data_IF_309176703701
#
_entry.id   IF_309176703701
#
_cell.length_a   1.000
_cell.length_b   1.000
_cell.length_c   1.000
_cell.angle_alpha   90.00
_cell.angle_beta   90.00
_cell.angle_gamma   90.00
#
_symmetry.space_group_name_H-M   'P 1'
#
loop_
_entity.id
_entity.type
_entity.pdbx_description
1 polymer ?
#
# COMPACT_ATOMS: atom_id res chain seq x y z
N UNK A 1 31.03 -44.78 -7.20
CA UNK A 1 30.77 -46.27 -6.19
C UNK A 1 29.46 -45.95 -5.48
N UNK A 2 28.50 -47.16 -5.57
CA UNK A 2 27.51 -47.75 -4.70
C UNK A 2 26.49 -46.37 -3.99
N UNK A 3 25.53 -46.74 -4.72
CA UNK A 3 24.23 -45.91 -4.10
C UNK A 3 23.83 -46.99 -3.05
N UNK A 4 23.22 -46.47 -1.98
CA UNK A 4 21.86 -46.67 -1.39
C UNK A 4 20.38 -46.61 -1.38
N UNK A 5 19.90 -48.22 -2.28
CA UNK A 5 17.99 -47.39 -2.18
C UNK A 5 17.47 -48.23 -0.71
N UNK A 6 16.86 -47.14 -0.25
CA UNK A 6 15.60 -47.50 0.57
C UNK A 6 14.43 -47.10 0.09
N UNK A 7 13.77 -48.60 0.32
CA UNK A 7 12.25 -48.89 -0.30
C UNK A 7 11.28 -48.45 0.34
N UNK A 8 10.70 -47.75 -0.49
CA UNK A 8 9.20 -47.69 0.34
C UNK A 8 8.29 -48.61 -0.05
N UNK A 9 7.10 -48.52 1.37
CA UNK A 9 5.87 -49.90 0.87
C UNK A 9 4.79 -48.05 0.22
N UNK A 10 4.10 -48.91 -0.58
CA UNK A 10 2.44 -48.77 -1.73
C UNK A 10 1.41 -47.96 -0.75
N UNK A 11 1.45 -46.96 -1.28
CA UNK A 11 -0.14 -46.19 -1.13
C UNK A 11 -0.36 -45.36 -1.90
N UNK A 12 -1.42 -45.12 -2.34
CA UNK A 12 -2.30 -44.07 -3.60
C UNK A 12 -2.19 -43.32 -4.02
N UNK A 13 -1.53 -43.07 -5.42
CA UNK A 13 -1.17 -41.77 -6.11
C UNK A 13 -2.62 -40.97 -6.66
N UNK A 14 -2.87 -40.26 -6.12
CA UNK A 14 -4.25 -39.31 -6.46
C UNK A 14 -3.07 -38.56 -7.40
N UNK A 15 -3.12 -38.11 -8.59
CA UNK A 15 -2.89 -37.02 -9.84
C UNK A 15 -3.13 -35.88 -9.42
N UNK A 16 -2.55 -35.12 -9.06
CA UNK A 16 -1.92 -33.34 -9.02
C UNK A 16 -1.73 -33.33 -10.19
N UNK A 17 -2.27 -32.48 -11.20
CA UNK A 17 -2.83 -31.69 -11.79
C UNK A 17 -1.75 -30.80 -11.67
N UNK A 18 -0.66 -30.34 -13.01
CA UNK A 18 0.29 -29.73 -12.91
C UNK A 18 -0.35 -28.71 -13.82
N UNK A 19 -0.76 -27.48 -13.00
CA UNK A 19 -1.36 -26.14 -13.81
C UNK A 19 0.10 -25.39 -14.23
N UNK A 20 0.65 -25.72 -15.40
CA UNK A 20 1.69 -24.73 -16.16
C UNK A 20 1.32 -23.68 -15.95
N UNK A 21 1.70 -22.66 -15.10
CA UNK A 21 2.47 -21.25 -14.73
C UNK A 21 2.63 -21.05 -16.01
N UNK A 22 1.88 -19.74 -16.86
CA UNK A 22 2.18 -18.89 -18.10
C UNK A 22 3.07 -17.66 -17.27
N UNK A 23 4.15 -17.33 -17.66
CA UNK A 23 4.82 -16.22 -16.71
C UNK A 23 3.35 -14.89 -17.63
N UNK A 24 3.10 -14.04 -16.20
CA UNK A 24 2.61 -12.94 -16.27
C UNK A 24 2.67 -12.00 -17.02
N UNK A 25 3.01 -11.50 -18.07
CA UNK A 25 4.00 -10.20 -18.39
C UNK A 25 3.15 -8.51 -17.47
N UNK A 26 4.51 -8.22 -16.52
CA UNK A 26 4.18 -7.05 -16.57
C UNK A 26 4.01 -6.05 -17.23
N UNK A 27 2.64 -5.71 -17.47
CA UNK A 27 2.29 -4.95 -18.20
C UNK A 27 1.31 -3.71 -17.34
N UNK A 28 1.91 -2.25 -17.14
CA UNK A 28 1.03 -0.75 -17.00
C UNK A 28 0.35 -1.11 -15.44
N UNK A 29 0.77 -0.39 -14.41
CA UNK A 29 -0.21 -0.31 -13.52
C UNK A 29 0.09 1.49 -14.04
N UNK A 30 -1.31 1.80 -14.94
CA UNK A 30 -1.35 3.20 -15.53
C UNK A 30 -2.85 3.06 -14.33
N UNK A 31 -2.87 4.37 -13.65
CA UNK A 31 -3.96 5.25 -13.45
C UNK A 31 -5.24 4.35 -13.32
N UNK A 32 -5.79 3.98 -12.24
CA UNK A 32 -6.96 3.58 -11.81
C UNK A 32 -7.79 4.80 -11.93
N UNK A 33 -8.57 4.80 -12.67
CA UNK A 33 -10.33 5.63 -12.98
C UNK A 33 -10.71 4.59 -12.62
N UNK A 34 -11.44 4.48 -11.55
CA UNK A 34 -12.67 4.02 -11.92
C UNK A 34 -13.77 4.96 -11.81
N UNK A 35 -14.18 4.83 -12.99
CA UNK A 35 -15.58 5.56 -13.35
C UNK A 35 -16.75 4.31 -12.96
N UNK A 36 -17.62 4.69 -11.89
CA UNK A 36 -18.46 3.80 -11.34
C UNK A 36 -19.70 4.59 -11.97
N UNK A 37 -20.21 3.37 -13.05
CA UNK A 37 -21.45 3.68 -13.97
C UNK A 37 -22.76 2.58 -13.04
N UNK A 38 -23.53 3.60 -12.52
CA UNK A 38 -24.27 2.97 -11.72
C UNK A 38 -25.54 2.72 -12.70
N UNK A 39 -25.84 0.96 -12.99
CA UNK A 39 -26.92 0.65 -13.76
C UNK A 39 -27.88 0.37 -13.09
N UNK A 40 -29.43 0.93 -13.38
CA UNK A 40 -30.41 0.98 -12.50
C UNK A 40 -31.03 -0.36 -13.92
N UNK A 41 -31.32 -1.91 -13.25
CA UNK A 41 -32.19 -2.45 -13.79
C UNK A 41 -33.74 -2.25 -13.15
N UNK A 42 -34.58 -1.78 -14.80
CA UNK A 42 -35.88 -1.93 -14.51
C UNK A 42 -35.85 -3.64 -15.40
N UNK A 43 -36.77 -3.97 -14.01
CA UNK A 43 -37.33 -5.19 -14.94
C UNK A 43 -38.63 -4.93 -15.05
N UNK A 44 -39.28 -5.09 -16.65
CA UNK A 44 -40.75 -5.36 -17.20
C UNK A 44 -41.17 -6.75 -17.84
N UNK A 45 -41.78 -7.71 -17.59
CA UNK A 45 -42.20 -8.75 -18.55
C UNK A 45 -43.18 -8.66 -19.41
N UNK A 46 -43.42 -9.05 -20.25
CA UNK A 46 -44.10 -9.63 -21.08
C UNK A 46 -44.33 -10.02 -22.49
N UNK A 47 -44.12 -11.58 -22.71
CA UNK A 47 -44.48 -12.26 -23.93
C UNK A 47 -45.26 -11.18 -24.96
N UNK A 48 -44.82 -12.42 -26.29
CA UNK A 48 -45.71 -12.93 -27.71
C UNK A 48 -45.87 -12.77 -28.65
N UNK A 49 -44.77 -13.43 -29.94
CA UNK A 49 -45.22 -14.17 -30.99
C UNK A 49 -45.48 -12.56 -32.14
N UNK A 50 -44.66 -12.65 -33.03
CA UNK A 50 -45.01 -12.92 -34.79
C UNK A 50 -44.40 -12.11 -35.42
N UNK A 51 -43.54 -13.27 -36.47
CA UNK A 51 -42.80 -12.94 -38.15
C UNK A 51 -43.64 -12.64 -39.11
N UNK A 52 -44.02 -12.44 -40.24
CA UNK A 52 -42.20 -11.80 -41.14
C UNK A 52 -42.52 -10.30 -41.73
N UNK A 53 -41.31 -9.91 -42.56
CA UNK A 53 -40.86 -9.38 -43.48
C UNK A 53 -41.51 -8.67 -44.24
N UNK A 54 -41.97 -7.74 -45.63
CA UNK A 54 -40.49 -7.69 -46.15
C UNK A 54 -40.43 -5.79 -46.19
N UNK A 55 -38.97 -5.45 -46.40
CA UNK A 55 -38.67 -3.98 -47.75
C UNK A 55 -39.52 -3.18 -47.51
N UNK A 56 -38.43 -2.03 -47.44
CA UNK A 56 -38.19 -0.96 -48.34
C UNK A 56 -36.72 -0.06 -47.82
N UNK A 57 -36.15 0.08 -49.06
CA UNK A 57 -35.08 1.26 -49.02
C UNK A 57 -35.35 2.67 -49.45
N UNK A 58 -34.83 3.37 -48.30
CA UNK A 58 -34.72 4.69 -48.32
C UNK A 58 -33.56 5.69 -47.76
N UNK A 59 -32.90 6.05 -48.52
CA UNK A 59 -31.77 6.79 -48.78
C UNK A 59 -31.19 7.31 -47.54
N UNK A 60 -30.08 7.63 -47.00
CA UNK A 60 -29.33 8.19 -46.17
C UNK A 60 -29.28 9.74 -46.38
N UNK A 61 -29.24 10.66 -45.72
CA UNK A 61 -28.47 11.91 -45.69
C UNK A 61 -27.26 11.64 -45.41
N UNK A 62 -25.93 12.06 -46.42
CA UNK A 62 -24.14 12.62 -45.49
C UNK A 62 -24.49 13.87 -44.34
N UNK A 63 -24.21 12.75 -43.13
CA UNK A 63 -23.80 13.66 -41.93
C UNK A 63 -22.38 14.28 -42.28
N UNK A 64 -22.30 15.26 -42.65
CA UNK A 64 -21.11 16.27 -42.57
C UNK A 64 -20.34 15.79 -41.42
N UNK A 65 -19.57 15.59 -41.37
CA UNK A 65 -18.26 15.08 -40.32
C UNK A 65 -17.77 17.03 -39.80
N UNK A 66 -18.54 17.17 -38.80
CA UNK A 66 -18.48 18.55 -38.52
C UNK A 66 -16.39 18.34 -37.48
N UNK A 67 -15.60 18.53 -38.66
CA UNK A 67 -13.96 18.12 -38.06
C UNK A 67 -14.17 19.35 -37.37
N UNK A 68 -14.36 19.56 -35.76
CA UNK A 68 -14.25 20.33 -34.72
C UNK A 68 -12.29 21.04 -34.51
N UNK A 69 -11.94 21.37 -35.20
CA UNK A 69 -10.88 22.41 -35.57
C UNK A 69 -10.64 22.79 -33.89
N UNK A 70 -9.72 21.81 -33.56
CA UNK A 70 -9.19 21.70 -32.48
C UNK A 70 -8.43 23.55 -32.31
N UNK A 71 -8.80 24.74 -32.31
CA UNK A 71 -8.32 25.74 -32.15
C UNK A 71 -7.59 25.52 -30.84
N UNK A 72 -6.05 25.56 -31.57
CA UNK A 72 -4.44 25.90 -31.14
C UNK A 72 -4.49 27.51 -30.33
N UNK A 73 -5.10 27.87 -29.02
CA UNK A 73 -4.40 28.81 -28.43
C UNK A 73 -3.18 28.74 -28.93
N UNK A 74 -2.06 29.99 -29.35
CA UNK A 74 -0.86 29.79 -29.56
C UNK A 74 -0.01 29.69 -27.88
N UNK A 75 0.61 28.52 -27.43
CA UNK A 75 0.48 28.14 -26.12
C UNK A 75 2.07 28.58 -26.22
N UNK A 76 2.29 29.70 -25.09
CA UNK A 76 3.02 30.60 -24.62
C UNK A 76 4.61 29.65 -23.91
N UNK A 77 5.69 29.43 -24.78
CA UNK A 77 6.87 28.97 -24.80
C UNK A 77 7.13 29.02 -22.96
N UNK A 78 7.33 27.43 -22.32
CA UNK A 78 7.40 27.75 -20.63
C UNK A 78 8.70 27.95 -20.42
N UNK A 79 8.31 28.41 -19.43
CA UNK A 79 9.71 29.42 -18.58
C UNK A 79 10.43 28.12 -18.15
N UNK A 80 11.96 28.25 -18.59
CA UNK A 80 12.44 26.95 -18.01
C UNK A 80 12.93 27.96 -16.62
N UNK A 81 12.34 26.93 -15.24
CA UNK A 81 13.13 27.08 -14.25
C UNK A 81 14.81 26.45 -13.73
N UNK A 82 15.28 26.74 -13.08
CA UNK A 82 16.47 26.55 -12.66
C UNK A 82 16.05 25.98 -10.85
N UNK A 83 15.14 26.45 -10.20
CA UNK A 83 15.08 26.13 -8.85
C UNK A 83 13.05 25.85 -8.55
N UNK A 84 12.93 26.08 -7.42
CA UNK A 84 11.46 25.88 -7.60
C UNK A 84 10.55 27.22 -6.62
N UNK A 85 11.69 28.09 -6.43
CA UNK A 85 10.93 29.82 -5.79
C UNK A 85 10.26 30.09 -6.59
N UNK A 86 10.16 29.92 -7.61
CA UNK A 86 8.72 30.39 -8.81
C UNK A 86 7.08 29.85 -8.54
N UNK A 87 7.36 28.62 -7.61
CA UNK A 87 6.03 27.80 -7.12
C UNK A 87 5.99 28.39 -5.66
N UNK A 88 4.60 28.91 -5.18
CA UNK A 88 4.29 29.20 -4.16
C UNK A 88 3.28 28.20 -3.66
N UNK A 89 3.47 27.49 -2.67
CA UNK A 89 2.19 26.44 -2.16
C UNK A 89 2.15 27.30 -0.44
N UNK A 90 0.74 26.89 -0.45
CA UNK A 90 0.13 27.49 0.71
C UNK A 90 -0.81 26.16 1.29
N UNK A 91 -1.60 26.41 2.41
CA UNK A 91 -2.38 25.18 3.00
C UNK A 91 -2.47 25.00 4.32
N UNK A 92 -3.03 24.47 5.01
CA UNK A 92 -3.15 23.68 6.50
C UNK A 92 -2.33 22.51 6.03
N UNK A 93 -1.73 21.90 7.44
CA UNK A 93 -1.38 20.70 7.14
C UNK A 93 -2.24 19.55 7.12
N UNK A 94 -2.65 18.30 6.23
CA UNK A 94 -3.70 17.54 6.40
C UNK A 94 -4.46 17.71 5.15
N UNK A 95 -4.22 19.01 4.70
CA UNK A 95 -5.52 19.48 3.87
C UNK A 95 -4.47 19.54 2.39
N UNK A 96 -5.30 19.59 1.52
CA UNK A 96 -5.16 20.19 -0.10
C UNK A 96 -4.30 20.87 -0.03
N UNK A 97 -3.49 21.31 -0.47
CA UNK A 97 -2.41 22.27 -1.05
C UNK A 97 -3.07 23.38 -1.83
N UNK A 98 -2.69 24.39 -1.60
CA UNK A 98 -3.46 25.80 -3.02
C UNK A 98 -1.50 25.96 -3.28
N UNK A 99 -1.58 25.30 -4.63
CA UNK A 99 -0.21 25.68 -5.50
C UNK A 99 -0.64 26.98 -6.84
N UNK A 100 0.25 28.04 -6.77
CA UNK A 100 0.56 29.02 -7.49
C UNK A 100 2.20 29.18 -7.98
N UNK A 101 1.96 29.82 -9.42
CA UNK A 101 2.64 30.17 -10.29
C UNK A 101 3.05 30.96 -11.45
N UNK A 102 4.03 31.51 -12.34
CA UNK A 102 3.43 31.76 -13.05
C UNK A 102 3.53 30.96 -14.45
N UNK A 103 2.68 30.41 -14.98
CA UNK A 103 2.60 29.49 -15.76
C UNK A 103 2.53 29.75 -17.41
N UNK A 104 3.17 28.85 -18.35
CA UNK A 104 3.79 28.19 -18.32
C UNK A 104 5.36 27.52 -17.75
N UNK A 105 5.30 26.58 -16.68
CA UNK A 105 6.85 25.92 -16.50
C UNK A 105 7.13 25.23 -16.86
N UNK A 106 8.64 25.00 -17.10
CA UNK A 106 9.08 24.02 -17.15
C UNK A 106 10.70 23.82 -16.35
N UNK A 107 10.92 22.16 -15.85
CA UNK A 107 12.17 22.16 -15.30
C UNK A 107 13.10 21.34 -16.48
N UNK A 108 14.88 20.93 -16.26
CA UNK A 108 15.60 20.24 -16.71
C UNK A 108 15.70 19.12 -16.21
N UNK A 109 15.97 19.00 -14.77
CA UNK A 109 16.12 17.88 -14.06
C UNK A 109 14.97 18.02 -13.02
N UNK A 110 14.65 16.54 -12.23
CA UNK A 110 13.78 16.75 -10.97
C UNK A 110 14.32 17.21 -10.27
N UNK A 111 13.32 18.20 -9.48
CA UNK A 111 14.29 18.56 -7.80
C UNK A 111 13.26 19.05 -7.26
N UNK A 112 13.58 18.77 -5.88
CA UNK A 112 12.28 18.83 -4.81
C UNK A 112 12.68 19.32 -3.61
N UNK A 113 12.01 20.23 -3.15
CA UNK A 113 12.01 20.81 -1.60
C UNK A 113 11.30 20.61 -0.79
N UNK A 114 11.73 20.48 0.77
CA UNK A 114 10.98 20.19 1.89
C UNK A 114 10.79 21.64 2.35
N UNK A 115 9.23 21.50 2.27
CA UNK A 115 8.36 23.07 2.76
C UNK A 115 8.27 23.15 4.00
N UNK A 116 7.52 21.36 4.70
CA UNK A 116 7.80 21.61 6.11
C UNK A 116 8.43 20.26 6.35
N UNK A 117 9.12 20.20 7.73
CA UNK A 117 10.14 19.23 8.48
C UNK A 117 9.46 18.23 9.00
N UNK A 118 9.39 16.85 8.43
CA UNK A 118 8.99 16.24 9.61
C UNK A 118 10.14 15.50 10.36
N UNK A 119 9.77 14.40 11.35
CA UNK A 119 11.28 13.45 12.31
C UNK A 119 10.55 12.52 11.83
N UNK A 120 9.96 11.75 11.48
CA UNK A 120 9.59 10.59 11.64
C UNK A 120 10.71 9.79 10.85
N UNK A 121 10.17 8.56 10.27
CA UNK A 121 10.96 7.33 9.55
C UNK A 121 11.63 7.84 8.22
N UNK A 122 12.67 7.55 8.00
CA UNK A 122 13.61 8.06 6.90
C UNK A 122 12.93 7.53 5.24
N UNK A 123 12.89 8.19 4.28
CA UNK A 123 12.15 7.50 3.31
C UNK A 123 13.94 6.44 2.29
N UNK A 124 13.53 5.56 2.30
CA UNK A 124 14.71 4.54 1.35
C UNK A 124 14.32 4.58 -0.09
N UNK A 125 15.40 4.42 -0.65
CA UNK A 125 15.55 4.81 -2.52
C UNK A 125 14.04 3.65 -2.63
N UNK A 126 14.00 2.54 -2.31
CA UNK A 126 13.07 1.22 -2.21
C UNK A 126 11.89 1.53 -1.60
N UNK A 127 11.62 2.35 -0.45
CA UNK A 127 10.58 2.39 0.39
C UNK A 127 8.98 2.06 -0.40
N UNK A 128 7.83 2.08 0.38
CA UNK A 128 6.80 2.32 -0.15
C UNK A 128 6.21 3.21 0.56
N UNK A 129 6.00 4.38 0.31
CA UNK A 129 5.39 5.64 1.35
C UNK A 129 4.10 5.64 0.94
N UNK A 130 3.30 6.27 2.35
CA UNK A 130 1.84 6.41 2.23
C UNK A 130 1.52 8.14 2.24
N UNK A 131 1.37 8.36 1.18
CA UNK A 131 1.35 9.67 1.19
C UNK A 131 0.05 10.23 0.80
N UNK A 132 -0.20 11.64 1.29
CA UNK A 132 -1.16 12.50 0.14
C UNK A 132 -0.84 13.59 -0.82
N UNK A 133 -0.72 13.83 -1.89
CA UNK A 133 -0.75 14.81 -2.73
C UNK A 133 -1.59 15.24 -3.78
N UNK A 134 -0.90 16.48 -4.85
CA UNK A 134 -1.66 16.75 -5.15
C UNK A 134 -0.63 17.30 -6.50
N UNK A 135 -0.83 16.68 -7.54
CA UNK A 135 -0.56 16.98 -9.21
C UNK A 135 -1.16 18.09 -9.74
N UNK A 136 0.00 18.81 -10.49
CA UNK A 136 -0.39 20.30 -10.88
C UNK A 136 0.39 19.96 -12.63
N UNK A 137 -0.25 20.35 -14.00
CA UNK A 137 0.44 20.50 -14.98
C UNK A 137 1.16 21.73 -15.24
N UNK A 138 2.44 21.35 -15.23
CA UNK A 138 3.77 22.52 -15.50
C UNK A 138 3.17 23.56 -16.54
N UNK A 139 2.78 23.39 -18.22
CA UNK A 139 2.17 23.82 -18.91
C UNK A 139 0.99 24.28 -18.56
N UNK A 140 0.03 24.22 -17.94
CA UNK A 140 -1.15 24.45 -18.06
C UNK A 140 -1.38 25.38 -16.02
N UNK A 141 -0.69 25.04 -15.89
CA UNK A 141 -0.83 25.39 -13.73
C UNK A 141 -2.37 24.26 -13.51
N UNK A 142 -2.97 23.86 -14.22
CA UNK A 142 -3.92 22.90 -13.80
C UNK A 142 -3.65 21.73 -13.18
N UNK A 143 -4.48 21.38 -12.16
CA UNK A 143 -4.69 20.21 -11.21
C UNK A 143 -4.86 19.22 -11.77
N UNK A 144 -4.44 18.18 -12.32
CA UNK A 144 -4.80 16.92 -12.47
C UNK A 144 -5.16 15.63 -11.97
N UNK A 145 -4.89 15.90 -10.85
CA UNK A 145 -4.96 14.97 -9.70
C UNK A 145 -4.43 14.73 -8.66
N UNK A 146 -5.44 14.31 -7.16
CA UNK A 146 -5.49 14.68 -5.80
C UNK A 146 -5.42 13.51 -5.32
N UNK A 147 -4.90 12.95 -3.90
CA UNK A 147 -5.77 12.01 -3.32
C UNK A 147 -6.73 12.66 -2.23
N UNK A 148 -6.56 14.07 -1.80
CA UNK A 148 -6.99 14.88 -1.28
C UNK A 148 -8.70 14.51 -1.11
N UNK A 149 -8.69 14.96 -2.71
CA UNK A 149 -9.99 14.79 -3.55
C UNK A 149 -11.19 12.99 -3.41
N UNK A 150 -9.75 12.49 -3.17
CA UNK A 150 -10.58 11.18 -3.31
C UNK A 150 -10.98 10.88 -1.37
N UNK A 151 -10.83 11.33 -1.13
CA UNK A 151 -10.37 11.13 0.77
C UNK A 151 -9.42 10.38 1.27
N UNK A 152 -8.78 9.58 0.76
CA UNK A 152 -7.89 8.28 1.26
C UNK A 152 -6.02 8.74 0.70
N UNK A 153 -5.51 8.66 1.28
CA UNK A 153 -4.02 8.42 1.34
C UNK A 153 -3.66 7.06 0.08
N UNK A 154 -2.77 7.37 -0.68
CA UNK A 154 -2.04 6.61 -1.54
C UNK A 154 -0.85 5.75 -0.71
N UNK A 155 -0.59 4.45 -1.45
CA UNK A 155 0.74 3.84 -1.25
C UNK A 155 1.74 3.92 -2.06
N UNK A 156 2.71 4.38 -2.39
CA UNK A 156 3.86 4.58 -3.51
C UNK A 156 5.03 3.56 -3.49
N UNK A 157 5.04 2.82 -3.83
CA UNK A 157 6.28 2.31 -4.03
C UNK A 157 7.17 2.40 -5.14
N UNK A 158 8.50 3.03 -4.43
CA UNK A 158 9.01 4.05 -5.26
C UNK A 158 10.12 3.06 -6.11
N UNK A 159 10.21 2.01 -6.20
CA UNK A 159 10.49 1.07 -7.43
C UNK A 159 9.53 1.14 -8.30
N UNK A 160 7.97 1.53 -8.37
CA UNK A 160 7.03 1.37 -8.98
C UNK A 160 6.23 2.58 -9.57
N UNK A 161 6.73 4.16 -8.91
CA UNK A 161 6.23 5.43 -9.57
C UNK A 161 7.06 5.90 -10.62
N UNK A 162 6.79 6.76 -11.08
CA UNK A 162 7.47 7.28 -12.13
C UNK A 162 8.91 7.73 -11.41
N UNK A 163 9.79 8.24 -12.30
CA UNK A 163 11.28 8.16 -11.63
C UNK A 163 11.38 9.44 -11.26
N UNK A 164 10.43 10.70 -11.37
CA UNK A 164 10.87 11.97 -10.72
C UNK A 164 9.94 11.72 -9.33
N UNK A 165 9.03 10.71 -8.64
CA UNK A 165 8.46 10.42 -7.22
C UNK A 165 9.98 10.14 -6.91
N UNK A 166 10.79 9.13 -7.17
CA UNK A 166 12.04 8.15 -6.61
C UNK A 166 12.97 9.54 -5.93
N UNK A 167 12.88 10.32 -7.07
CA UNK A 167 14.51 11.13 -6.89
C UNK A 167 13.90 12.06 -5.95
N UNK A 168 12.67 12.45 -6.33
CA UNK A 168 11.74 13.74 -5.02
C UNK A 168 11.81 13.44 -3.13
N UNK A 169 11.17 12.12 -3.44
CA UNK A 169 11.11 11.50 -2.31
C UNK A 169 12.37 10.37 -1.17
N UNK A 170 13.41 10.21 -2.24
CA UNK A 170 14.31 9.56 -0.86
C UNK A 170 14.87 10.32 -0.39
N UNK A 171 15.40 9.99 0.93
CA UNK A 171 15.89 10.30 1.79
C UNK A 171 15.14 11.60 2.25
N UNK A 172 13.77 11.78 2.15
CA UNK A 172 12.99 12.46 2.84
C UNK A 172 12.47 12.28 4.52
N UNK A 173 11.47 12.09 5.38
CA UNK A 173 10.97 12.21 6.28
C UNK A 173 9.80 11.90 6.15
N UNK A 174 8.63 10.87 7.45
CA UNK A 174 7.55 10.83 7.15
C UNK A 174 7.36 12.44 7.92
N UNK A 175 5.98 12.60 7.47
CA UNK A 175 5.76 14.11 8.15
C UNK A 175 6.43 15.26 7.04
N UNK A 176 6.98 14.91 6.52
CA UNK A 176 7.72 16.11 5.27
C UNK A 176 6.48 16.47 4.44
N UNK A 177 6.59 17.68 4.11
CA UNK A 177 5.57 18.38 3.22
C UNK A 177 7.41 18.86 2.09
N UNK A 178 6.71 18.30 0.80
CA UNK A 178 7.84 17.77 -0.64
C UNK A 178 7.27 18.72 -1.48
N UNK A 179 7.86 19.69 -1.86
CA UNK A 179 7.31 19.98 -3.29
C UNK A 179 8.31 19.72 -4.14
N UNK A 180 7.84 19.01 -5.33
CA UNK A 180 8.51 18.34 -6.20
C UNK A 180 8.49 19.02 -7.47
N UNK A 181 9.37 18.86 -8.73
CA UNK A 181 8.83 19.46 -10.00
C UNK A 181 9.80 18.38 -10.63
N UNK A 182 9.33 17.91 -11.63
CA UNK A 182 10.07 16.86 -12.62
C UNK A 182 9.77 17.04 -13.91
N UNK A 183 10.53 17.06 -14.91
CA UNK A 183 10.24 17.35 -16.32
C UNK A 183 9.34 15.86 -17.09
N UNK A 184 8.92 16.17 -17.87
CA UNK A 184 7.92 15.08 -18.84
C UNK A 184 8.83 13.62 -18.90
N UNK A 185 10.64 13.69 -19.01
CA UNK A 185 11.53 12.37 -19.29
C UNK A 185 11.31 11.41 -17.45
N UNK A 186 11.02 12.19 -16.56
CA UNK A 186 11.25 11.76 -15.52
C UNK A 186 9.63 11.18 -15.16
N UNK A 187 8.63 11.55 -15.99
CA UNK A 187 7.10 11.43 -15.81
C UNK A 187 6.39 10.14 -16.57
N UNK A 188 5.57 11.15 -17.57
CA UNK A 188 4.71 10.48 -18.84
C UNK A 188 5.78 10.57 -19.94
N UNK A 189 6.39 10.61 -20.59
CA UNK A 189 7.01 11.22 -21.89
C UNK A 189 7.45 9.77 -22.49
N UNK A 190 7.99 8.53 -21.52
CA UNK A 190 8.21 7.51 -22.49
C UNK A 190 7.34 6.53 -22.84
N UNK A 191 5.49 6.94 -22.26
CA UNK A 191 4.52 6.55 -22.40
C UNK A 191 3.73 7.42 -23.23
N UNK A 192 4.29 8.55 -23.69
CA UNK A 192 3.61 9.69 -24.79
C UNK A 192 2.96 10.75 -24.26
N UNK A 193 3.59 10.37 -22.94
CA UNK A 193 2.22 11.53 -22.40
C UNK A 193 0.88 10.76 -21.45
N UNK A 194 0.45 11.04 -20.51
CA UNK A 194 -1.56 10.58 -20.28
C UNK A 194 -2.11 12.15 -20.56
N UNK A 195 -3.25 11.55 -22.00
CA UNK A 195 -3.78 12.50 -22.34
C UNK A 195 -5.36 12.45 -21.57
N UNK A 196 -5.39 11.54 -21.03
CA UNK A 196 -6.79 11.66 -20.13
C UNK A 196 -6.58 11.85 -18.99
N UNK A 197 -5.22 12.37 -18.45
CA UNK A 197 -5.16 13.35 -17.38
C UNK A 197 -4.72 15.08 -18.03
N UNK A 198 -4.85 15.35 -19.24
CA UNK A 198 -4.38 16.05 -19.37
C UNK A 198 -2.68 16.50 -19.62
N UNK A 199 -2.35 15.20 -19.86
CA UNK A 199 -0.78 15.59 -19.71
C UNK A 199 -0.06 15.56 -21.15
N UNK A 200 0.44 16.17 -21.28
CA UNK A 200 1.36 15.61 -23.27
C UNK A 200 2.74 15.62 -22.88
N UNK A 201 3.17 14.99 -24.16
CA UNK A 201 4.73 14.35 -24.17
C UNK A 201 5.20 15.63 -23.83
N UNK A 202 6.72 16.09 -22.80
CA UNK A 202 7.12 17.30 -22.92
C UNK A 202 6.75 18.09 -21.80
N UNK A 203 5.40 18.16 -20.54
CA UNK A 203 4.70 18.58 -19.92
C UNK A 203 5.46 18.17 -18.73
N UNK A 204 6.27 19.40 -18.24
CA UNK A 204 6.91 19.14 -16.88
C UNK A 204 5.77 18.81 -15.51
N UNK A 205 5.18 18.08 -14.70
CA UNK A 205 4.74 17.88 -13.63
C UNK A 205 5.31 18.72 -11.97
N UNK A 206 4.61 19.40 -11.43
CA UNK A 206 4.78 19.94 -10.24
C UNK A 206 3.35 18.62 -9.29
N UNK A 207 4.45 18.75 -8.02
CA UNK A 207 3.88 17.68 -6.81
C UNK A 207 4.05 18.77 -5.58
N UNK A 208 2.75 18.35 -4.62
CA UNK A 208 3.02 18.90 -3.39
C UNK A 208 2.61 17.75 -2.66
N UNK A 209 3.63 16.69 -2.17
CA UNK A 209 2.91 15.62 -1.50
C UNK A 209 3.40 15.80 0.09
N UNK A 210 2.75 15.06 0.90
CA UNK A 210 2.41 15.05 2.27
C UNK A 210 3.43 13.18 2.70
N UNK A 211 3.95 13.26 2.87
CA UNK A 211 4.49 12.17 3.77
C UNK A 211 3.64 11.81 4.86
N UNK A 212 2.95 11.05 4.65
CA UNK A 212 1.96 10.12 6.10
C UNK A 212 2.48 9.22 6.66
N UNK A 213 3.34 8.64 5.99
CA UNK A 213 3.60 6.98 6.76
C UNK A 213 4.59 6.85 5.86
N UNK A 214 6.07 5.65 6.59
CA UNK A 214 6.76 5.17 5.85
C UNK A 214 6.79 3.43 6.38
N UNK A 215 6.38 2.87 6.29
CA UNK A 215 6.28 1.31 6.23
C UNK A 215 7.40 0.83 6.58
N UNK A 216 7.64 -0.07 7.62
CA UNK A 216 8.92 -0.85 7.82
C UNK A 216 8.59 -1.99 7.04
N UNK A 217 9.67 -2.79 6.54
CA UNK A 217 9.44 -4.20 5.84
C UNK A 217 9.62 -5.04 6.76
N UNK A 218 10.57 -4.97 8.33
CA UNK A 218 10.45 -6.22 9.01
C UNK A 218 10.50 -4.55 10.36
N UNK A 219 10.67 -5.67 11.68
CA UNK A 219 11.32 -5.28 12.76
C UNK A 219 12.55 -4.36 12.79
N UNK A 220 12.83 -2.94 13.39
CA UNK A 220 14.34 -2.44 13.26
C UNK A 220 14.38 -1.75 14.67
N UNK A 221 15.48 -1.76 15.46
CA UNK A 221 15.20 -1.41 16.83
C UNK A 221 16.65 -2.32 17.69
N UNK A 222 16.40 -1.66 19.34
CA UNK A 222 17.43 -2.71 19.96
C UNK A 222 16.95 -3.97 20.47
N UNK A 223 17.72 -4.85 20.52
CA UNK A 223 17.20 -5.77 20.75
C UNK A 223 16.90 -5.97 22.57
N UNK A 224 15.76 -7.00 22.63
CA UNK A 224 15.35 -6.59 23.99
C UNK A 224 15.76 -8.64 24.63
N UNK A 225 16.22 -9.07 25.49
CA UNK A 225 16.57 -9.89 26.41
C UNK A 225 15.11 -10.86 26.51
N UNK A 226 14.32 -11.57 26.30
CA UNK A 226 13.20 -12.26 26.72
C UNK A 226 13.45 -12.80 28.47
N UNK A 227 12.18 -12.91 29.16
CA UNK A 227 12.38 -13.59 30.18
C UNK A 227 12.69 -15.08 30.00
N UNK A 228 13.12 -15.63 30.97
CA UNK A 228 13.44 -16.73 31.25
C UNK A 228 12.07 -17.94 31.32
N UNK A 229 11.60 -19.30 30.47
CA UNK A 229 10.64 -19.94 30.95
C UNK A 229 9.81 -19.46 30.09
N UNK A 230 9.98 -18.56 28.95
CA UNK A 230 9.09 -18.41 27.75
C UNK A 230 9.31 -19.40 26.59
N UNK A 231 8.63 -19.26 25.44
CA UNK A 231 9.41 -19.64 24.08
C UNK A 231 10.19 -18.73 23.71
N UNK A 232 11.02 -19.27 22.57
CA UNK A 232 12.07 -18.89 22.21
C UNK A 232 11.60 -18.78 20.49
N UNK A 233 12.49 -17.85 20.61
CA UNK A 233 11.91 -17.14 18.58
C UNK A 233 13.38 -17.15 18.33
N UNK A 234 13.52 -17.52 17.04
CA UNK A 234 14.86 -17.50 16.29
C UNK A 234 14.20 -17.00 14.95
N UNK A 235 15.10 -16.26 13.84
CA UNK A 235 15.05 -15.94 13.10
C UNK A 235 15.28 -16.86 11.73
N UNK A 236 14.65 -17.24 11.09
CA UNK A 236 14.86 -18.29 9.91
C UNK A 236 14.17 -17.96 8.85
N UNK A 237 15.24 -17.73 7.32
CA UNK A 237 15.01 -16.95 6.30
C UNK A 237 14.01 -15.78 6.31
N UNK A 238 14.33 -14.84 7.17
CA UNK A 238 13.71 -13.41 7.54
C UNK A 238 12.49 -13.49 7.98
N UNK A 239 11.95 -14.55 8.68
CA UNK A 239 10.71 -14.80 9.07
C UNK A 239 11.15 -15.16 10.92
N UNK A 240 10.59 -14.90 12.12
CA UNK A 240 10.32 -15.69 13.28
C UNK A 240 9.91 -16.76 13.42
N UNK A 241 10.63 -17.67 13.93
CA UNK A 241 10.11 -19.34 14.39
C UNK A 241 9.94 -19.43 15.75
N UNK A 242 8.95 -19.74 15.88
CA UNK A 242 8.35 -20.03 17.89
C UNK A 242 8.97 -21.44 18.21
N UNK A 243 9.64 -21.62 19.66
CA UNK A 243 9.78 -22.98 19.96
C UNK A 243 9.49 -22.69 21.23
N UNK A 244 8.11 -23.75 21.20
CA UNK A 244 7.34 -23.17 22.73
C UNK A 244 7.87 -24.41 23.78
N UNK A 245 8.45 -25.44 23.18
CA UNK A 245 9.37 -26.34 24.04
C UNK A 245 8.86 -26.84 25.13
N UNK A 246 8.76 -26.45 26.78
CA UNK A 246 9.13 -27.12 27.77
C UNK A 246 8.25 -25.54 28.31
N UNK A 247 8.16 -24.58 27.89
CA UNK A 247 7.68 -23.36 28.91
C UNK A 247 6.11 -23.86 29.26
N UNK A 248 5.90 -23.61 30.23
CA UNK A 248 4.68 -23.21 31.21
C UNK A 248 3.47 -22.49 30.52
N UNK A 249 2.47 -22.88 30.29
CA UNK A 249 1.03 -22.42 29.59
C UNK A 249 0.92 -21.32 30.80
N UNK A 250 0.87 -20.05 30.39
CA UNK A 250 0.33 -18.83 31.17
C UNK A 250 -0.90 -18.89 31.00
N UNK A 251 -1.53 -18.79 31.99
CA UNK A 251 -2.88 -18.59 32.71
C UNK A 251 -3.93 -16.95 32.83
N UNK A 252 -2.31 -15.91 31.99
CA UNK A 252 -3.11 -14.59 31.82
C UNK A 252 -1.71 -14.57 30.44
N UNK A 253 -2.18 -13.40 29.72
CA UNK A 253 -1.85 -12.30 28.82
C UNK A 253 -0.29 -12.27 29.08
N UNK A 254 0.58 -12.64 28.31
CA UNK A 254 2.27 -12.59 28.78
C UNK A 254 2.35 -11.34 27.13
N UNK A 255 3.06 -10.80 27.48
CA UNK A 255 3.53 -9.15 26.64
C UNK A 255 5.03 -9.61 26.63
N UNK A 256 6.01 -9.46 25.68
CA UNK A 256 7.39 -10.10 25.83
C UNK A 256 7.91 -9.29 24.39
N UNK A 257 8.41 -7.83 24.63
CA UNK A 257 8.88 -7.63 23.64
C UNK A 257 10.26 -8.12 23.41
N UNK A 258 11.04 -8.19 21.61
CA UNK A 258 11.89 -8.85 21.51
C UNK A 258 13.14 -8.03 20.78
N UNK A 259 12.56 -6.93 19.78
CA UNK A 259 13.02 -5.78 19.85
C UNK A 259 12.38 -4.74 19.91
N UNK A 260 12.98 -3.95 20.65
CA UNK A 260 12.16 -2.39 21.11
C UNK A 260 12.65 -1.12 19.96
N UNK A 261 11.40 -1.22 18.72
CA UNK A 261 11.58 -0.03 17.97
C UNK A 261 11.61 1.16 18.68
N UNK A 262 11.83 2.14 17.70
CA UNK A 262 12.59 3.81 18.28
C UNK A 262 11.26 4.87 17.34
N UNK A 263 10.24 4.08 16.49
CA UNK A 263 9.21 4.81 16.21
C UNK A 263 8.55 5.29 16.83
N UNK A 264 7.32 5.78 16.01
CA UNK A 264 5.68 6.04 16.80
C UNK A 264 5.23 5.01 17.78
N UNK A 265 5.00 5.93 18.82
CA UNK A 265 3.96 4.88 19.73
C UNK A 265 2.68 4.58 19.14
N UNK A 266 2.44 2.94 19.53
CA UNK A 266 0.92 2.73 19.17
C UNK A 266 0.24 3.21 19.81
N UNK A 267 -1.06 3.82 19.45
CA UNK A 267 -2.33 4.20 20.37
C UNK A 267 -3.27 3.34 19.75
N UNK A 268 -4.58 3.43 20.95
CA UNK A 268 -5.67 2.66 20.60
C UNK A 268 -6.26 3.21 19.89
N UNK A 269 -6.65 4.20 18.82
CA UNK A 269 -6.62 5.06 17.85
C UNK A 269 -5.90 4.67 16.69
N UNK A 270 -5.42 3.67 16.63
CA UNK A 270 -4.46 4.03 14.95
C UNK A 270 -4.65 2.32 14.50
N UNK A 271 -4.63 2.65 13.65
CA UNK A 271 -4.37 1.57 12.51
C UNK A 271 -3.26 1.27 12.50
N UNK A 272 -2.74 -0.82 12.72
CA UNK A 272 -1.29 -0.19 12.38
C UNK A 272 -0.81 -1.28 10.98
N UNK A 273 0.47 -1.15 10.69
CA UNK A 273 0.58 -2.41 9.49
C UNK A 273 1.58 -3.48 10.03
N UNK A 274 1.37 -4.52 9.73
CA UNK A 274 2.02 -5.55 10.52
C UNK A 274 2.00 -6.82 10.22
N UNK A 275 3.15 -7.59 10.43
CA UNK A 275 3.60 -9.28 9.93
C UNK A 275 3.96 -10.04 10.93
N UNK A 276 2.95 -10.96 11.06
CA UNK A 276 2.84 -11.68 12.05
C UNK A 276 2.92 -13.39 11.70
N UNK A 277 3.26 -14.03 12.61
CA UNK A 277 2.52 -15.47 12.82
C UNK A 277 1.95 -15.87 14.39
N UNK A 278 0.85 -17.04 13.72
CA UNK A 278 0.33 -17.24 14.83
C UNK A 278 0.53 -18.62 15.12
N UNK A 279 0.56 -19.49 16.07
CA UNK A 279 0.87 -20.58 16.67
C UNK A 279 -0.32 -20.76 18.04
N UNK A 280 -0.41 -22.33 17.76
CA UNK A 280 -1.55 -23.08 18.36
C UNK A 280 -0.45 -23.19 19.93
N UNK A 281 -0.66 -23.24 21.06
CA UNK A 281 0.01 -23.82 22.73
C UNK A 281 -0.32 -25.28 22.70
N UNK A 282 -0.93 -25.70 22.02
CA UNK A 282 -1.15 -27.38 22.60
C UNK A 282 -0.76 -28.25 21.82
N UNK A 283 -0.76 -27.46 20.25
CA UNK A 283 -0.09 -28.89 18.93
C UNK A 283 1.60 -28.35 18.64
N UNK A 284 1.67 -26.86 19.30
CA UNK A 284 3.10 -26.22 18.97
C UNK A 284 2.99 -25.79 17.49
N UNK A 285 1.82 -25.99 16.43
CA UNK A 285 2.26 -25.66 15.11
C UNK A 285 1.42 -24.36 14.93
N UNK A 286 2.23 -23.71 13.54
CA UNK A 286 2.44 -22.68 12.82
C UNK A 286 0.69 -22.58 12.74
N UNK A 287 -0.20 -21.92 12.70
CA UNK A 287 -1.49 -21.73 12.16
C UNK A 287 -1.57 -20.61 10.92
N UNK A 288 -0.96 -19.43 11.53
CA UNK A 288 -0.70 -18.12 10.52
C UNK A 288 0.41 -17.52 9.69
N UNK A 289 0.83 -17.65 8.91
CA UNK A 289 2.14 -17.42 8.21
C UNK A 289 1.70 -16.08 7.46
N UNK A 290 1.64 -14.98 8.22
CA UNK A 290 1.92 -13.45 7.87
C UNK A 290 2.99 -12.70 7.49
N UNK A 291 4.08 -13.83 7.47
CA UNK A 291 5.63 -12.92 7.07
C UNK A 291 6.19 -13.57 5.48
N UNK A 292 5.42 -14.07 4.82
CA UNK A 292 5.45 -14.55 3.56
C UNK A 292 4.82 -13.84 2.49
N UNK A 293 3.97 -12.94 2.95
CA UNK A 293 3.35 -12.09 2.23
C UNK A 293 3.13 -10.54 2.49
N UNK A 294 2.72 -9.64 1.97
CA UNK A 294 2.53 -8.07 2.76
C UNK A 294 1.71 -7.29 3.47
N UNK A 295 2.15 -6.81 4.18
CA UNK A 295 1.80 -6.15 5.74
C UNK A 295 0.24 -6.59 5.94
N UNK A 296 -0.42 -6.94 6.74
CA UNK A 296 -1.70 -6.75 7.11
C UNK A 296 -2.20 -5.46 7.71
N UNK A 297 -2.73 -4.38 7.43
CA UNK A 297 -3.32 -3.36 8.28
C UNK A 297 -4.62 -3.56 8.97
N UNK A 298 -4.43 -3.20 10.32
CA UNK A 298 -5.56 -3.69 11.31
C UNK A 298 -5.50 -2.24 12.19
N UNK A 299 -6.93 -2.33 12.39
CA UNK A 299 -7.21 -1.18 13.45
C UNK A 299 -7.25 -1.42 14.54
N UNK A 300 -6.47 -0.78 15.75
CA UNK A 300 -6.47 -0.84 16.83
C UNK A 300 -7.98 -0.98 17.46
N UNK A 301 -9.01 -0.69 17.07
CA UNK A 301 -10.33 -0.97 17.64
C UNK A 301 -11.17 -2.10 17.40
N UNK A 302 -10.62 -2.50 16.54
CA UNK A 302 -11.54 -4.24 15.79
C UNK A 302 -10.23 -5.24 15.86
N UNK A 303 -9.13 -5.07 16.91
CA UNK A 303 -8.45 -6.48 16.69
C UNK A 303 -8.93 -7.20 17.94
N UNK A 304 -8.40 -8.47 18.28
CA UNK A 304 -8.75 -8.84 19.43
C UNK A 304 -8.14 -8.34 20.78
N UNK A 305 -8.67 -8.67 22.30
CA UNK A 305 -8.55 -7.91 23.31
C UNK A 305 -6.62 -8.11 23.52
N UNK A 306 -6.36 -9.53 23.77
CA UNK A 306 -4.95 -9.60 23.25
C UNK A 306 -3.92 -8.60 22.84
N UNK A 307 -4.31 -8.41 21.81
CA UNK A 307 -3.76 -7.75 20.68
C UNK A 307 -3.50 -5.81 21.17
N UNK A 308 -4.86 -5.33 21.66
CA UNK A 308 -5.12 -4.27 21.99
C UNK A 308 -4.11 -3.80 22.82
N UNK A 309 -4.17 -5.22 23.92
CA UNK A 309 -3.64 -5.16 24.97
C UNK A 309 -1.87 -4.91 25.42
N UNK A 310 -1.74 -5.78 24.44
CA UNK A 310 -0.19 -5.72 24.00
C UNK A 310 0.51 -5.26 23.37
N UNK A 311 -0.32 -4.62 22.12
CA UNK A 311 0.46 -3.69 21.30
C UNK A 311 0.28 -2.18 21.31
N UNK A 312 -0.78 -1.59 21.97
CA UNK A 312 -0.45 -0.15 22.67
C UNK A 312 0.40 0.18 23.41
N UNK A 313 0.94 1.10 23.08
CA UNK A 313 2.17 1.79 23.90
C UNK A 313 3.26 1.18 23.41
N UNK A 314 3.09 0.10 22.64
CA UNK A 314 4.35 0.00 21.84
C UNK A 314 4.65 0.65 21.11
N UNK A 315 6.17 0.72 20.34
CA UNK A 315 7.06 1.82 18.95
C UNK A 315 7.10 0.68 17.92
N UNK A 316 6.47 1.44 16.57
CA UNK A 316 6.87 1.28 15.42
C UNK A 316 8.05 0.98 15.50
N UNK A 317 8.58 -0.56 14.47
CA UNK A 317 9.88 -1.13 14.70
C UNK A 317 10.11 -1.85 15.63
N UNK A 318 9.14 -2.03 16.66
CA UNK A 318 9.11 -3.29 17.62
C UNK A 318 8.68 -5.03 17.26
N UNK A 319 9.49 -5.93 17.33
CA UNK A 319 9.08 -7.17 17.59
C UNK A 319 8.34 -7.58 18.83
N UNK A 320 6.96 -7.81 18.96
CA UNK A 320 6.17 -8.50 19.93
C UNK A 320 6.30 -9.85 20.07
N UNK A 321 6.14 -10.45 21.03
CA UNK A 321 6.07 -12.13 21.48
C UNK A 321 4.67 -11.38 22.41
N UNK A 322 3.29 -11.68 21.81
CA UNK A 322 2.07 -12.40 22.72
C UNK A 322 2.04 -13.61 22.97
N UNK A 323 1.97 -14.28 24.36
CA UNK A 323 0.89 -15.20 24.49
C UNK A 323 -0.20 -14.86 25.40
N UNK A 324 -1.37 -15.33 24.28
CA UNK A 324 -2.43 -14.88 24.40
C UNK A 324 -3.53 -15.84 24.92
N UNK A 325 -4.54 -15.76 26.10
CA UNK A 325 -5.12 -16.62 26.62
C UNK A 325 -6.18 -16.76 25.84
N UNK A 326 -7.28 -18.12 26.33
CA UNK A 326 -8.04 -17.67 25.28
C UNK A 326 -9.46 -16.85 25.28
N UNK A 327 -9.56 -16.44 26.83
CA UNK A 327 -10.84 -15.48 27.62
C UNK A 327 -9.91 -13.99 26.51
N UNK A 328 -8.76 -13.65 25.91
CA UNK A 328 -8.21 -12.30 25.40
C UNK A 328 -8.20 -13.00 23.62
N UNK A 329 -8.54 -13.69 23.20
CA UNK A 329 -8.40 -14.32 21.88
C UNK A 329 -9.74 -14.91 21.04
N UNK A 330 -10.05 -16.11 21.51
CA UNK A 330 -11.32 -17.12 20.69
C UNK A 330 -11.39 -18.43 21.73
N UNK A 331 -12.46 -17.34 23.35
CA UNK A 331 -12.76 -18.33 23.69
C UNK A 331 -13.61 -19.66 23.41
N UNK A 332 -14.45 -19.36 22.30
CA UNK A 332 -15.15 -20.28 21.44
C UNK A 332 -14.69 -20.99 20.53
N UNK A 333 -13.32 -20.52 20.22
CA UNK A 333 -12.76 -20.81 19.09
C UNK A 333 -13.09 -20.23 17.74
N UNK A 334 -12.33 -20.19 16.85
CA UNK A 334 -12.41 -19.38 15.61
C UNK A 334 -12.13 -20.61 14.47
N UNK A 335 -13.36 -20.40 13.20
CA UNK A 335 -12.85 -20.99 12.22
C UNK A 335 -11.97 -20.75 10.88
N UNK A 336 -11.69 -19.21 11.10
CA UNK A 336 -10.55 -18.19 10.18
C UNK A 336 -9.74 -17.18 10.88
N UNK A 337 -8.68 -17.22 11.15
CA UNK A 337 -8.02 -18.64 11.67
C UNK A 337 -8.80 -19.73 12.15
N UNK A 338 -8.40 -21.10 11.96
CA UNK A 338 -8.84 -22.34 12.42
C UNK A 338 -8.40 -22.28 13.70
N UNK A 339 -8.90 -22.06 15.04
CA UNK A 339 -8.39 -22.50 16.39
C UNK A 339 -9.65 -22.61 17.04
N UNK A 340 -9.04 -23.74 17.92
CA UNK A 340 -10.03 -25.47 18.51
C UNK A 340 -10.74 -23.86 19.91
N UNK A 341 -11.51 -24.45 20.28
CA UNK A 341 -11.94 -23.60 21.64
C UNK A 341 -11.03 -23.73 22.89
N UNK A 342 -10.95 -22.71 23.77
CA UNK A 342 -9.95 -22.65 24.90
C UNK A 342 -8.62 -23.14 24.79
N UNK A 343 -8.24 -22.49 23.12
CA UNK A 343 -7.25 -22.70 22.73
C UNK A 343 -6.16 -21.54 23.26
N UNK A 344 -4.91 -21.16 24.02
CA UNK A 344 -3.66 -20.48 24.11
C UNK A 344 -2.81 -19.86 23.24
N UNK A 345 -2.77 -19.03 22.21
CA UNK A 345 -2.02 -18.74 21.22
C UNK A 345 -1.05 -17.81 21.50
N UNK A 346 0.67 -17.97 20.31
CA UNK A 346 1.57 -17.59 20.87
C UNK A 346 1.99 -17.02 19.46
N UNK A 347 1.43 -15.39 19.39
CA UNK A 347 2.06 -14.57 18.41
C UNK A 347 3.14 -13.66 18.62
N UNK A 348 3.72 -14.05 17.37
CA UNK A 348 4.86 -12.52 17.10
C UNK A 348 5.09 -11.50 15.69
N UNK A 349 4.90 -10.76 16.12
CA UNK A 349 4.39 -9.42 15.29
C UNK A 349 5.77 -8.21 15.25
N UNK A 350 5.34 -7.69 14.42
CA UNK A 350 6.58 -7.11 13.62
C UNK A 350 5.42 -5.70 13.45
N UNK A 351 5.89 -4.50 13.73
CA UNK A 351 4.74 -3.56 14.29
C UNK A 351 5.57 -2.60 12.89
N UNK A 352 5.07 -2.49 11.73
CA UNK A 352 5.53 -1.91 10.39
C UNK A 352 5.55 -0.30 10.33
N UNK A 353 4.26 -0.01 11.17
CA UNK A 353 3.92 1.42 11.00
C UNK A 353 2.72 1.76 11.95
N UNK A 354 2.04 2.84 12.38
CA UNK A 354 1.27 3.19 13.13
C UNK A 354 0.51 4.72 12.56
N UNK A 355 -0.74 4.95 12.24
CA UNK A 355 -1.38 6.01 11.82
C UNK A 355 -2.50 5.80 12.20
N UNK A 356 -3.32 7.46 12.72
CA UNK A 356 -4.10 7.65 13.49
C UNK A 356 -4.95 7.20 12.25
N UNK A 357 -6.38 6.60 12.64
CA UNK A 357 -7.58 5.86 12.33
C UNK A 357 -8.15 7.84 11.67
N UNK A 358 -8.50 7.81 10.48
CA UNK A 358 -9.43 8.84 10.29
C UNK A 358 -10.74 8.86 10.12
#
# INVERSE_FOLDING_TARGET
>A
MAGIVLKHPSGNLRQVSSNKHRPVSAAALAAVLCVSSLALASCNKSSSDAKPSPSASASAPASASASVKASATPTKKPTMVTNLDRIKVSGEDGKAPKVEGSWPLAIAKTQSKVLKKGDGEKVDKNATVKVNYLGVNGRTGKVFDSSYQRGSTVDFPLSQVVPGFAKGLAGKHEGDRVLIMMPGSDAYDSQGGAPQAGIMKGDSLVFVVDIVGVPLTKAKGEAVTPASGLPTVKEVHGAPVVTIGNAKKPSKLVIQPLTKGDGKKVTAKDAIDVKYRTYAWSSKELIEDGFSGEAVTGSMNSVIPGWKKGLVGQTVGSRVMLIVPPADAYPEGNTNPPVEKGETLVYVIDILSAQKES
#
